data_IF_379048492840
#
_entry.id   IF_379048492840
#
_cell.length_a   1.000
_cell.length_b   1.000
_cell.length_c   1.000
_cell.angle_alpha   90.00
_cell.angle_beta   90.00
_cell.angle_gamma   90.00
#
_symmetry.space_group_name_H-M   'P 1'
#
loop_
_entity.id
_entity.type
_entity.pdbx_description
1 polymer ?
#
# COMPACT_ATOMS: atom_id res chain seq x y z
N UNK A 1 27.57 -10.12 26.17
CA UNK A 1 26.34 -10.43 25.72
C UNK A 1 25.53 -9.41 25.51
N UNK A 2 26.21 -8.05 24.57
CA UNK A 2 25.68 -6.60 24.63
C UNK A 2 25.57 -6.64 23.08
N UNK A 3 25.68 -7.25 22.27
CA UNK A 3 25.72 -7.19 20.64
C UNK A 3 24.58 -7.64 20.29
N UNK A 4 23.90 -7.56 20.29
CA UNK A 4 21.82 -7.63 19.64
C UNK A 4 20.87 -7.16 19.77
N UNK A 5 20.61 -6.35 20.52
CA UNK A 5 19.16 -5.67 20.86
C UNK A 5 19.29 -4.12 20.35
N UNK A 6 20.09 -3.22 19.89
CA UNK A 6 20.34 -2.39 19.15
C UNK A 6 19.86 -1.99 17.75
N UNK A 7 20.05 -2.71 17.19
CA UNK A 7 19.73 -2.54 15.18
C UNK A 7 18.37 -3.42 15.24
N UNK A 8 17.03 -3.63 16.12
CA UNK A 8 16.04 -3.92 15.55
C UNK A 8 15.23 -2.03 16.02
N UNK A 9 15.72 -1.34 16.55
CA UNK A 9 15.02 0.02 15.80
C UNK A 9 14.89 -0.14 14.59
N UNK A 10 13.80 0.14 14.12
CA UNK A 10 13.36 0.49 12.67
C UNK A 10 12.44 1.30 12.75
N UNK A 11 12.42 2.27 13.60
CA UNK A 11 11.57 3.32 13.39
C UNK A 11 11.63 4.46 12.10
N UNK A 12 11.51 4.09 10.75
CA UNK A 12 11.64 4.50 10.52
C UNK A 12 11.02 3.62 8.44
N UNK A 13 9.80 2.87 9.24
CA UNK A 13 9.20 2.37 7.95
C UNK A 13 7.69 3.52 7.61
N UNK A 14 7.93 3.58 6.47
CA UNK A 14 7.50 4.33 5.28
C UNK A 14 6.24 3.34 5.16
N UNK A 15 5.00 3.28 5.96
CA UNK A 15 3.92 2.01 5.51
C UNK A 15 2.89 2.74 4.17
N UNK A 16 2.86 1.48 3.02
CA UNK A 16 2.23 1.76 2.57
C UNK A 16 0.98 1.42 2.83
N UNK A 17 -0.11 2.90 2.64
CA UNK A 17 -1.65 3.06 2.77
C UNK A 17 -2.35 1.56 2.00
N UNK A 18 -1.79 1.18 0.69
CA UNK A 18 -2.58 0.42 -0.26
C UNK A 18 -2.33 -0.99 0.37
N UNK A 19 -1.60 -1.29 0.91
CA UNK A 19 -1.13 -2.75 1.03
C UNK A 19 -0.18 -3.15 2.25
N UNK A 20 -0.50 -1.59 3.36
CA UNK A 20 0.73 -2.32 4.55
C UNK A 20 1.99 -2.56 4.24
N UNK A 21 2.52 -2.52 3.42
CA UNK A 21 3.98 -2.99 2.97
C UNK A 21 5.06 -2.08 3.76
N UNK A 22 5.58 -2.06 4.56
CA UNK A 22 6.85 -0.87 4.82
C UNK A 22 8.21 -0.74 4.20
N UNK A 23 8.16 0.09 4.09
CA UNK A 23 9.38 0.65 3.12
C UNK A 23 10.58 1.19 4.18
N UNK A 24 11.93 1.30 3.99
CA UNK A 24 13.01 2.03 4.48
C UNK A 24 13.27 3.28 3.86
N UNK A 25 12.43 3.82 3.00
CA UNK A 25 13.11 5.27 2.30
C UNK A 25 11.61 5.58 1.84
N UNK A 26 11.12 7.27 1.63
CA UNK A 26 9.94 7.51 1.04
C UNK A 26 9.51 7.54 -0.29
N UNK A 27 11.39 7.07 -1.16
CA UNK A 27 11.72 7.04 -2.62
C UNK A 27 10.89 5.84 -2.59
N UNK A 28 11.34 4.75 -2.19
CA UNK A 28 11.17 3.21 -2.46
C UNK A 28 9.70 2.96 -2.00
N UNK A 29 8.99 3.28 -1.03
CA UNK A 29 7.49 3.50 -0.77
C UNK A 29 6.92 4.57 -2.29
N UNK A 30 7.42 5.69 -2.58
CA UNK A 30 6.40 5.64 -3.92
C UNK A 30 6.76 5.55 -5.23
N UNK A 31 7.79 4.59 -5.71
CA UNK A 31 7.99 3.77 -6.93
C UNK A 31 7.60 2.73 -6.46
N UNK A 32 7.17 2.04 -5.30
CA UNK A 32 5.94 1.42 -5.03
C UNK A 32 4.38 1.39 -5.19
N UNK A 33 3.94 2.83 -5.13
CA UNK A 33 2.91 3.20 -4.86
C UNK A 33 2.60 3.59 -6.61
N UNK A 34 3.96 4.02 -7.37
CA UNK A 34 3.66 4.02 -9.04
C UNK A 34 3.10 2.23 -9.20
N UNK A 35 3.63 1.48 -8.58
CA UNK A 35 3.06 0.03 -9.15
C UNK A 35 1.68 -0.23 -8.66
N UNK A 36 1.11 0.22 -7.63
CA UNK A 36 -0.19 0.23 -7.46
C UNK A 36 -1.02 1.19 -8.64
N UNK A 37 -0.73 2.62 -8.74
CA UNK A 37 -1.68 3.39 -9.76
C UNK A 37 -1.58 2.33 -11.38
N UNK A 38 -0.12 2.19 -11.97
CA UNK A 38 -0.63 1.15 -12.59
C UNK A 38 -0.90 -0.44 -12.81
N UNK A 39 -1.12 -0.64 -11.42
CA UNK A 39 -2.12 -2.10 -11.16
C UNK A 39 -3.44 -1.58 -10.89
N UNK A 40 -3.87 -0.79 -11.13
CA UNK A 40 -5.06 -0.31 -10.26
C UNK A 40 -5.80 0.56 -11.63
N UNK A 41 -6.22 -0.42 -12.98
CA UNK A 41 -6.96 -0.41 -13.85
C UNK A 41 -8.24 0.29 -13.55
N UNK A 42 -8.48 0.20 -12.27
CA UNK A 42 -10.09 0.28 -12.01
C UNK A 42 -10.15 0.95 -10.51
N UNK A 43 -10.41 1.61 -10.41
CA UNK A 43 -10.48 2.73 -9.53
C UNK A 43 -12.01 3.10 -8.91
N UNK A 44 -12.14 2.87 -7.33
CA UNK A 44 -13.78 3.23 -7.36
C UNK A 44 -13.55 5.04 -6.96
N UNK A 45 -14.77 5.48 -7.70
CA UNK A 45 -14.78 6.88 -7.53
C UNK A 45 -15.79 7.46 -6.33
N UNK A 46 -16.18 7.08 -5.28
CA UNK A 46 -16.50 7.20 -4.09
C UNK A 46 -15.74 7.32 -2.88
N UNK A 47 -14.41 6.31 -2.47
CA UNK A 47 -13.19 6.78 -2.04
C UNK A 47 -12.02 6.59 -3.18
N UNK A 48 -11.66 6.43 -4.01
CA UNK A 48 -10.27 6.65 -4.81
C UNK A 48 -9.93 5.28 -4.74
N UNK A 49 -10.31 4.15 -3.77
CA UNK A 49 -9.75 3.10 -3.69
C UNK A 49 -9.78 2.15 -5.11
N UNK A 50 -8.34 1.75 -5.32
CA UNK A 50 -7.98 0.96 -6.77
C UNK A 50 -8.22 -0.36 -6.26
N UNK A 51 -8.40 -1.18 -7.52
CA UNK A 51 -8.38 -2.59 -8.02
C UNK A 51 -7.47 -2.82 -9.08
N UNK A 52 -6.81 -4.18 -9.01
CA UNK A 52 -5.85 -5.01 -10.22
C UNK A 52 -7.27 -5.53 -10.81
N UNK A 53 -8.52 -5.60 -10.36
CA UNK A 53 -9.86 -6.55 -11.22
C UNK A 53 -10.48 -5.74 -11.27
N UNK A 54 -11.51 -5.53 -12.60
CA UNK A 54 -12.51 -5.25 -12.42
C UNK A 54 -13.55 -6.13 -11.31
N UNK A 55 -13.94 -7.19 -10.85
CA UNK A 55 -14.70 -7.89 -10.57
C UNK A 55 -14.40 -7.69 -8.91
N UNK A 56 -13.20 -7.17 -8.64
CA UNK A 56 -13.12 -6.56 -7.15
C UNK A 56 -13.55 -5.39 -6.84
N UNK A 57 -13.07 -4.28 -7.88
CA UNK A 57 -13.90 -3.06 -7.70
C UNK A 57 -15.50 -3.15 -8.30
N UNK A 58 -16.11 -4.07 -8.73
CA UNK A 58 -17.89 -4.44 -8.81
C UNK A 58 -18.30 -4.72 -7.69
N UNK A 59 -17.46 -5.96 -6.73
CA UNK A 59 -17.63 -6.09 -5.36
C UNK A 59 -17.75 -5.32 -4.38
N UNK A 60 -16.38 -4.57 -4.55
CA UNK A 60 -16.90 -3.49 -3.64
C UNK A 60 -16.76 -2.12 -3.72
N UNK A 61 -17.97 -2.01 -5.36
CA UNK A 61 -18.98 -1.11 -4.99
C UNK A 61 -20.22 -1.60 -4.36
N UNK A 62 -20.50 -2.53 -3.99
CA UNK A 62 -21.78 -3.15 -3.34
C UNK A 62 -21.45 -3.19 -1.55
N UNK A 63 -20.28 -2.66 -1.44
CA UNK A 63 -20.27 -2.29 0.32
C UNK A 63 -20.54 -0.53 0.09
N UNK A 64 -20.67 -0.17 -0.51
CA UNK A 64 -20.91 1.45 -0.43
C UNK A 64 -22.73 1.70 -0.63
N UNK A 65 -22.89 0.71 -1.43
CA UNK A 65 -24.58 0.98 -1.07
C UNK A 65 -25.15 0.63 -0.02
#
# INVERSE_FOLDING_TARGET
LARHRLTHTTPKSFPCAECGKAFYSATSLAQHRRMHIAQRSHSCHECGLGFHKASRLAQHRRTHA
#
